data_IF_065966100005
#
_entry.id   IF_065966100005
#
_cell.length_a   1.000
_cell.length_b   1.000
_cell.length_c   1.000
_cell.angle_alpha   90.00
_cell.angle_beta   90.00
_cell.angle_gamma   90.00
#
_symmetry.space_group_name_H-M   'P 1'
#
loop_
_entity.id
_entity.type
_entity.pdbx_description
1 polymer ?
#
# COMPACT_ATOMS: atom_id res chain seq x y z
N UNK A 1 9.18 15.04 -6.07
CA UNK A 1 8.14 14.18 -5.82
C UNK A 1 7.72 14.25 -4.58
N UNK A 2 5.74 14.65 -4.55
CA UNK A 2 5.30 14.75 -3.07
C UNK A 2 5.21 13.37 -2.38
N UNK A 3 5.29 13.10 -1.42
CA UNK A 3 4.98 12.00 -0.70
C UNK A 3 3.23 12.65 -0.13
N UNK A 4 2.23 12.07 0.10
CA UNK A 4 1.00 11.73 0.34
C UNK A 4 -0.13 12.33 -0.80
N UNK A 5 0.12 11.98 -1.61
CA UNK A 5 -1.14 11.67 -2.96
C UNK A 5 -1.89 11.22 -2.53
N UNK A 6 -3.39 11.66 -2.70
CA UNK A 6 -4.90 11.36 -2.62
C UNK A 6 -5.09 10.51 -3.78
N UNK A 7 -4.72 10.62 -5.04
CA UNK A 7 -5.28 9.87 -6.33
C UNK A 7 -4.15 8.39 -6.39
N UNK A 8 -5.33 7.80 -7.17
CA UNK A 8 -5.22 6.11 -7.63
C UNK A 8 -3.90 6.32 -8.50
N UNK A 9 -3.15 5.55 -8.45
CA UNK A 9 -1.92 4.74 -9.82
C UNK A 9 -0.79 5.79 -9.55
N UNK A 10 -0.81 6.75 -8.24
CA UNK A 10 0.35 7.23 -7.90
C UNK A 10 1.52 6.60 -6.87
N UNK A 11 2.46 5.78 -7.99
CA UNK A 11 3.69 5.18 -7.45
C UNK A 11 3.89 5.50 -5.83
N UNK A 12 4.39 4.53 -4.67
CA UNK A 12 4.39 4.55 -3.54
C UNK A 12 5.77 4.94 -3.38
N UNK A 13 6.01 6.13 -2.44
CA UNK A 13 7.31 6.88 -2.13
C UNK A 13 7.67 6.29 -0.66
N UNK A 14 9.31 6.28 -0.59
CA UNK A 14 9.80 6.10 0.77
C UNK A 14 10.75 7.35 1.44
N UNK A 15 10.14 7.77 2.62
CA UNK A 15 11.17 8.95 3.08
C UNK A 15 11.48 8.48 4.61
N UNK A 16 11.96 9.31 4.83
CA UNK A 16 12.14 9.39 6.26
C UNK A 16 10.69 9.64 7.26
N UNK A 17 10.97 8.86 8.48
CA UNK A 17 10.13 8.82 9.46
C UNK A 17 9.56 9.88 9.54
N UNK A 18 8.07 10.73 9.80
CA UNK A 18 8.11 11.74 10.14
C UNK A 18 7.03 11.95 10.87
N UNK A 19 6.14 11.09 11.08
CA UNK A 19 5.12 11.22 12.02
C UNK A 19 3.72 11.29 10.72
N UNK A 20 3.46 11.36 9.98
CA UNK A 20 2.37 12.04 9.22
C UNK A 20 1.88 10.84 8.92
N UNK A 21 0.21 11.55 8.65
CA UNK A 21 -0.95 9.98 8.15
C UNK A 21 -0.32 9.70 6.97
N UNK A 22 0.37 10.03 5.80
CA UNK A 22 0.67 9.26 4.42
C UNK A 22 1.75 8.41 4.98
N UNK A 23 2.23 8.43 6.06
CA UNK A 23 3.36 7.07 5.80
C UNK A 23 2.42 5.75 6.85
N UNK A 24 1.49 6.08 7.40
CA UNK A 24 0.87 5.53 8.16
C UNK A 24 -0.35 3.97 7.57
N UNK A 25 -0.12 2.95 7.61
CA UNK A 25 -1.01 2.07 7.19
C UNK A 25 -1.66 1.23 7.88
N UNK A 26 -3.23 1.27 7.68
CA UNK A 26 -4.01 0.08 8.19
C UNK A 26 -3.90 -1.56 7.83
N UNK A 27 -3.23 -2.20 8.80
CA UNK A 27 -3.26 -3.63 8.27
C UNK A 27 -4.55 -4.62 8.33
N UNK A 28 -5.04 -4.74 7.06
CA UNK A 28 -6.13 -5.26 6.83
C UNK A 28 -5.97 -6.98 6.87
N UNK A 29 -6.49 -7.85 7.36
CA UNK A 29 -6.37 -9.08 6.79
C UNK A 29 -7.53 -9.69 5.61
N UNK A 30 -6.62 -10.50 5.13
CA UNK A 30 -7.48 -11.18 3.37
C UNK A 30 -7.72 -12.25 3.86
N UNK A 31 -7.40 -12.88 4.86
CA UNK A 31 -7.28 -14.38 5.07
C UNK A 31 -5.84 -15.07 4.89
N UNK A 32 -5.72 -16.78 5.37
CA UNK A 32 -4.89 -17.23 4.72
C UNK A 32 -3.63 -16.78 4.67
N UNK A 33 -3.29 -15.94 5.69
CA UNK A 33 -1.84 -15.36 6.18
C UNK A 33 -1.89 -13.82 5.43
N UNK A 34 -2.42 -13.69 4.37
CA UNK A 34 -2.55 -12.36 3.25
C UNK A 34 -2.92 -11.06 3.85
N UNK A 35 -2.35 -9.91 3.69
CA UNK A 35 -2.65 -9.17 4.01
C UNK A 35 -3.19 -7.51 3.30
N UNK A 36 -4.13 -6.87 3.30
CA UNK A 36 -4.19 -5.34 2.56
C UNK A 36 -3.68 -4.25 3.35
N UNK A 37 -3.06 -3.22 2.76
CA UNK A 37 -2.53 -2.57 3.59
C UNK A 37 -3.49 -1.05 3.10
N UNK A 38 -3.75 -0.37 3.50
CA UNK A 38 -4.81 0.86 3.45
C UNK A 38 -3.65 1.98 3.76
N UNK A 39 -3.30 2.93 3.23
CA UNK A 39 -2.75 4.33 3.66
C UNK A 39 -3.88 4.87 4.38
N UNK A 40 -3.24 5.70 5.47
CA UNK A 40 -4.51 6.32 6.53
C UNK A 40 -5.10 7.79 6.19
N UNK A 41 -3.52 8.31 5.38
CA UNK A 41 -4.38 9.52 4.67
C UNK A 41 -5.13 9.40 3.49
N UNK A 42 -4.47 8.90 2.50
CA UNK A 42 -5.62 8.80 1.13
C UNK A 42 -6.96 7.94 1.36
N UNK A 43 -6.70 6.92 1.99
CA UNK A 43 -7.96 5.83 1.99
C UNK A 43 -7.42 4.72 0.90
N UNK A 44 -6.85 5.30 0.05
CA UNK A 44 -6.51 3.99 -0.91
C UNK A 44 -4.97 2.51 -0.48
N UNK A 45 -4.94 1.73 -1.28
CA UNK A 45 -4.35 0.34 -0.61
C UNK A 45 -3.14 0.20 -1.90
N UNK A 46 -2.42 -0.59 -1.10
CA UNK A 46 -0.98 -1.01 -1.88
C UNK A 46 -1.05 -1.98 -2.67
N UNK A 47 -1.00 -1.74 -3.95
CA UNK A 47 -1.39 -2.16 -5.57
C UNK A 47 0.21 -2.50 -6.27
N UNK A 48 0.20 -3.83 -6.85
CA UNK A 48 1.18 -3.77 -7.35
C UNK A 48 0.36 -3.70 -9.14
N UNK A 49 1.31 -2.68 -9.78
CA UNK A 49 0.53 -2.34 -11.20
C UNK A 49 0.31 -3.52 -11.89
N UNK A 50 -0.36 -3.63 -13.00
CA UNK A 50 -0.80 -4.39 -13.59
C UNK A 50 0.31 -5.24 -14.40
N UNK A 51 1.61 -4.60 -14.79
CA UNK A 51 2.85 -4.93 -15.47
C UNK A 51 3.58 -5.84 -14.09
N UNK A 52 2.90 -5.97 -13.06
CA UNK A 52 4.38 -5.98 -12.13
C UNK A 52 5.45 -5.67 -11.23
N UNK A 53 5.43 -4.82 -11.99
CA UNK A 53 7.05 -3.96 -11.64
C UNK A 53 7.23 -3.01 -10.89
N UNK A 54 5.90 -2.41 -10.77
CA UNK A 54 5.67 -1.11 -9.77
C UNK A 54 4.97 -0.98 -8.57
N UNK A 55 4.88 -0.82 -7.37
CA UNK A 55 4.36 -0.67 -5.80
C UNK A 55 3.64 1.16 -6.35
N UNK A 56 2.51 0.81 -6.04
CA UNK A 56 1.32 2.16 -6.28
C UNK A 56 0.32 1.70 -5.12
N UNK A 57 -0.59 3.26 -4.97
CA UNK A 57 -1.81 2.74 -4.10
C UNK A 57 -2.61 3.30 -5.55
N UNK A 58 -4.03 2.24 -4.83
CA UNK A 58 -4.84 2.16 -5.52
C UNK A 58 -6.37 2.11 -5.05
N UNK A 59 -8.13 2.34 -5.50
CA UNK A 59 -9.05 2.14 -4.97
C UNK A 59 -9.01 0.31 -4.43
N UNK A 60 -9.34 -0.01 -3.33
CA UNK A 60 -9.66 -1.47 -2.71
C UNK A 60 -10.22 -2.12 -3.84
N UNK A 61 -10.11 -3.42 -3.95
CA UNK A 61 -10.47 -4.64 -4.70
C UNK A 61 -10.42 -5.86 -4.03
N UNK A 62 -10.94 -6.73 -4.71
CA UNK A 62 -10.24 -8.09 -4.51
C UNK A 62 -9.26 -8.89 -5.12
N UNK A 63 -8.48 -8.05 -5.73
CA UNK A 63 -7.37 -8.20 -7.00
C UNK A 63 -6.23 -8.82 -5.92
N UNK A 64 -5.68 -10.15 -6.20
CA UNK A 64 -4.43 -10.52 -5.70
C UNK A 64 -2.89 -9.00 -5.72
N UNK A 65 -3.52 -8.56 -6.66
CA UNK A 65 -2.39 -7.70 -6.60
C UNK A 65 -2.28 -6.63 -5.40
N UNK A 66 -3.32 -7.17 -4.51
CA UNK A 66 -3.35 -5.73 -3.27
C UNK A 66 -2.74 -6.77 -2.19
N UNK A 67 -2.66 -8.38 -2.32
CA UNK A 67 -2.71 -9.02 -1.31
C UNK A 67 -1.40 -9.22 -1.10
N UNK A 68 -0.93 -9.01 0.14
CA UNK A 68 0.47 -9.30 0.43
C UNK A 68 0.96 -10.04 1.48
N UNK A 69 2.15 -10.77 1.64
CA UNK A 69 3.04 -11.73 2.50
C UNK A 69 3.81 -10.64 3.43
N UNK A 70 3.67 -11.56 4.77
CA UNK A 70 4.74 -10.22 5.34
C UNK A 70 5.69 -11.34 5.90
N UNK A 71 6.33 -11.48 5.50
CA UNK A 71 7.97 -12.62 5.87
C UNK A 71 8.43 -11.98 6.45
N UNK A 72 9.30 -12.08 7.78
CA UNK A 72 10.19 -12.03 8.56
C UNK A 72 11.36 -12.68 8.13
N UNK A 73 12.44 -11.08 7.89
CA UNK A 73 13.83 -11.33 7.31
C UNK A 73 14.78 -11.50 8.87
N UNK A 74 15.12 -12.22 9.18
CA UNK A 74 15.74 -12.69 10.40
C UNK A 74 17.40 -12.36 10.37
#
# INVERSE_FOLDING_TARGET
MRAGSTSAGNAVLQSLANGSQEQEWDIISAGNGYFGFKNRLSGLVLDLNASGFAVQQSQGTTSLTQQWQIVPVH
#
